data_IF_362871226836
#
_entry.id   IF_362871226836
#
_cell.length_a   1.000
_cell.length_b   1.000
_cell.length_c   1.000
_cell.angle_alpha   90.00
_cell.angle_beta   90.00
_cell.angle_gamma   90.00
#
_symmetry.space_group_name_H-M   'P 1'
#
loop_
_entity.id
_entity.type
_entity.pdbx_description
1 polymer ?
#
# COMPACT_ATOMS: atom_id res chain seq x y z
N UNK A 1 -23.11 -50.13 -49.95
CA UNK A 1 -24.31 -49.81 -51.32
C UNK A 1 -25.87 -49.16 -50.83
N UNK A 2 -25.74 -48.06 -50.88
CA UNK A 2 -27.35 -47.40 -50.90
C UNK A 2 -27.43 -47.24 -49.11
N UNK A 3 -27.36 -46.44 -48.36
CA UNK A 3 -27.72 -44.93 -48.80
C UNK A 3 -29.41 -44.49 -48.05
N UNK A 4 -29.51 -43.61 -46.99
CA UNK A 4 -30.37 -42.69 -46.33
C UNK A 4 -31.08 -43.22 -45.58
N UNK A 5 -31.20 -42.43 -44.01
CA UNK A 5 -31.45 -41.06 -44.14
C UNK A 5 -33.02 -40.86 -43.01
N UNK A 6 -33.33 -40.97 -41.72
CA UNK A 6 -34.21 -40.17 -41.32
C UNK A 6 -33.85 -38.93 -40.26
N UNK A 7 -34.34 -37.99 -40.93
CA UNK A 7 -34.19 -36.59 -39.86
C UNK A 7 -35.28 -36.64 -38.99
N UNK A 8 -34.70 -36.40 -37.69
CA UNK A 8 -36.16 -35.42 -36.99
C UNK A 8 -35.67 -34.36 -35.99
N UNK A 9 -35.88 -32.89 -36.52
CA UNK A 9 -35.69 -32.03 -36.18
C UNK A 9 -36.86 -31.34 -34.88
N UNK A 10 -36.27 -31.44 -34.33
CA UNK A 10 -37.26 -30.55 -32.86
C UNK A 10 -36.42 -29.66 -31.93
N UNK A 11 -37.02 -28.41 -32.26
CA UNK A 11 -36.26 -27.96 -31.34
C UNK A 11 -36.40 -27.40 -29.88
N UNK A 12 -35.43 -26.84 -29.00
CA UNK A 12 -35.97 -26.37 -28.05
C UNK A 12 -35.05 -25.38 -27.61
N UNK A 13 -35.37 -24.17 -27.37
CA UNK A 13 -34.42 -22.62 -27.03
C UNK A 13 -34.12 -23.30 -25.73
N UNK A 14 -33.06 -23.25 -24.92
CA UNK A 14 -32.26 -23.23 -23.33
C UNK A 14 -32.24 -21.61 -23.65
N UNK A 15 -32.83 -20.76 -23.51
CA UNK A 15 -32.15 -19.33 -22.47
C UNK A 15 -31.91 -20.17 -20.99
N UNK A 16 -30.34 -19.66 -20.74
CA UNK A 16 -30.06 -19.84 -19.43
C UNK A 16 -28.49 -19.91 -19.25
N UNK A 17 -27.40 -20.10 -18.88
CA UNK A 17 -27.57 -18.75 -17.52
C UNK A 17 -25.38 -18.09 -17.79
N UNK A 18 -25.46 -17.37 -17.32
CA UNK A 18 -24.64 -16.58 -16.82
C UNK A 18 -23.53 -17.68 -16.52
N UNK A 19 -22.07 -17.91 -17.09
CA UNK A 19 -21.07 -18.69 -16.30
C UNK A 19 -20.10 -17.63 -15.69
N UNK A 20 -20.26 -17.91 -14.41
CA UNK A 20 -19.56 -17.77 -13.13
C UNK A 20 -18.40 -16.83 -13.61
N UNK A 21 -17.81 -16.25 -12.97
CA UNK A 21 -16.43 -15.36 -13.12
C UNK A 21 -15.55 -15.93 -11.74
N UNK A 22 -15.07 -16.93 -11.93
CA UNK A 22 -13.46 -17.11 -11.03
C UNK A 22 -13.53 -16.68 -9.73
N UNK A 23 -14.68 -17.13 -8.59
CA UNK A 23 -14.64 -17.31 -7.49
C UNK A 23 -14.30 -18.78 -6.59
N UNK A 24 -13.35 -19.17 -8.12
CA UNK A 24 -12.32 -20.49 -7.15
C UNK A 24 -11.30 -20.68 -7.38
N UNK A 25 -10.81 -19.26 -8.65
CA UNK A 25 -9.38 -18.41 -8.72
C UNK A 25 -8.59 -18.27 -7.37
N UNK A 26 -9.46 -17.41 -6.77
CA UNK A 26 -9.05 -16.52 -5.94
C UNK A 26 -8.54 -17.59 -4.57
N UNK A 27 -9.49 -18.60 -4.21
CA UNK A 27 -8.80 -19.26 -2.60
C UNK A 27 -7.78 -20.29 -3.20
N UNK A 28 -7.91 -20.60 -4.52
CA UNK A 28 -6.30 -21.28 -4.99
C UNK A 28 -4.84 -21.30 -4.33
N UNK A 29 -4.88 -19.68 -4.17
CA UNK A 29 -3.74 -19.58 -3.83
C UNK A 29 -3.17 -19.53 -2.09
N UNK A 30 -4.89 -19.38 -1.51
CA UNK A 30 -4.63 -19.30 -0.07
C UNK A 30 -4.17 -20.89 0.44
N UNK A 31 -4.31 -21.83 -0.34
CA UNK A 31 -4.18 -23.49 0.08
C UNK A 31 -3.35 -23.97 -0.48
N UNK A 32 -1.94 -22.94 -1.07
CA UNK A 32 -0.93 -23.47 -1.59
C UNK A 32 0.34 -23.09 -0.24
N UNK A 33 0.25 -24.05 0.71
CA UNK A 33 1.10 -23.22 2.38
C UNK A 33 2.59 -24.24 2.48
N UNK A 34 3.35 -25.17 1.56
CA UNK A 34 4.36 -25.61 1.35
C UNK A 34 5.63 -24.98 1.45
N UNK A 35 5.75 -23.69 0.83
CA UNK A 35 6.88 -23.39 -0.14
C UNK A 35 7.23 -21.89 0.92
N UNK A 36 6.51 -21.31 1.65
CA UNK A 36 6.55 -20.12 2.41
C UNK A 36 7.76 -20.06 3.57
N UNK A 37 8.15 -21.00 3.48
CA UNK A 37 9.78 -21.21 4.31
C UNK A 37 10.73 -20.86 3.26
N UNK A 38 10.70 -20.87 2.58
CA UNK A 38 11.53 -20.56 1.27
C UNK A 38 11.88 -18.84 0.87
N UNK A 39 10.51 -18.87 0.57
CA UNK A 39 10.02 -17.23 0.15
C UNK A 39 11.06 -16.38 1.10
N UNK A 40 10.30 -16.56 2.63
CA UNK A 40 11.51 -15.94 4.19
C UNK A 40 12.82 -16.38 4.02
N UNK A 41 13.33 -16.70 3.19
CA UNK A 41 14.66 -16.99 3.24
C UNK A 41 15.32 -16.36 1.85
N UNK A 42 14.76 -15.73 0.84
CA UNK A 42 15.08 -15.14 0.02
C UNK A 42 14.94 -13.72 -0.25
N UNK A 43 13.86 -12.82 0.99
CA UNK A 43 14.03 -11.61 1.12
C UNK A 43 15.68 -11.12 1.54
N UNK A 44 16.25 -9.98 0.95
CA UNK A 44 17.45 -9.61 2.18
C UNK A 44 17.17 -8.55 3.00
N UNK A 45 15.89 -8.11 2.69
CA UNK A 45 15.62 -7.36 4.15
C UNK A 45 14.17 -7.64 4.45
N UNK A 46 13.75 -7.41 5.68
CA UNK A 46 12.62 -7.08 6.30
C UNK A 46 11.77 -6.47 5.01
N UNK A 47 12.04 -5.25 4.92
CA UNK A 47 10.99 -4.18 4.28
C UNK A 47 10.33 -4.95 2.55
N UNK A 48 11.67 -5.40 1.67
CA UNK A 48 11.56 -6.10 0.73
C UNK A 48 10.29 -7.25 1.17
N UNK A 49 10.68 -7.72 2.01
CA UNK A 49 9.80 -8.94 2.39
C UNK A 49 7.82 -8.51 2.60
N UNK A 50 7.92 -7.24 3.46
CA UNK A 50 6.97 -6.67 3.47
C UNK A 50 5.94 -6.33 2.43
N UNK A 51 7.45 -5.28 1.46
CA UNK A 51 6.58 -5.26 0.36
C UNK A 51 5.61 -5.84 -0.67
N UNK A 52 6.90 -7.12 -0.97
CA UNK A 52 6.28 -8.24 -1.84
C UNK A 52 5.11 -9.30 -0.95
N UNK A 53 4.74 -8.55 0.36
CA UNK A 53 3.99 -8.98 0.61
C UNK A 53 2.43 -8.36 0.48
N UNK A 54 2.76 -7.04 0.40
CA UNK A 54 1.53 -6.14 0.46
C UNK A 54 1.38 -6.51 -1.30
N UNK A 55 1.91 -6.06 -2.28
CA UNK A 55 2.10 -6.36 -3.90
C UNK A 55 1.25 -7.97 -4.44
N UNK A 56 1.68 -8.89 -3.24
CA UNK A 56 0.77 -10.44 -3.83
C UNK A 56 -0.15 -10.51 -3.27
N UNK A 57 -0.42 -10.00 -1.71
CA UNK A 57 -1.28 -10.82 -0.87
C UNK A 57 -2.65 -9.40 -0.96
N UNK A 58 -2.04 -8.65 -0.65
CA UNK A 58 -3.04 -7.08 -0.11
C UNK A 58 -4.01 -6.45 -1.19
N UNK A 59 -3.24 -6.01 -2.18
CA UNK A 59 -3.16 -4.94 -3.27
C UNK A 59 -4.20 -5.83 -4.13
N UNK A 60 -4.33 -7.03 -4.70
CA UNK A 60 -5.26 -7.52 -5.22
C UNK A 60 -7.06 -7.33 -4.60
N UNK A 61 -7.32 -7.57 -2.64
CA UNK A 61 -7.95 -7.23 -2.33
C UNK A 61 -8.68 -6.21 -2.10
N UNK A 62 -7.20 -4.74 -2.14
CA UNK A 62 -8.35 -3.84 -2.19
C UNK A 62 -8.56 -3.11 -3.31
N UNK A 63 -7.80 -3.40 -4.50
CA UNK A 63 -8.48 -3.19 -6.32
C UNK A 63 -10.27 -4.05 -6.42
N UNK A 64 -10.11 -5.11 -5.59
CA UNK A 64 -11.00 -5.80 -5.85
C UNK A 64 -12.71 -5.20 -4.76
N UNK A 65 -12.11 -4.48 -3.66
CA UNK A 65 -12.98 -4.31 -2.56
C UNK A 65 -13.40 -2.42 -3.28
N UNK A 66 -12.57 -1.76 -4.31
CA UNK A 66 -12.63 -0.57 -4.09
C UNK A 66 -12.00 0.83 -2.84
N UNK A 67 -10.59 -0.37 -1.97
CA UNK A 67 -10.63 0.30 -1.17
C UNK A 67 -10.27 1.85 -0.90
N UNK A 68 -8.92 2.02 -2.25
CA UNK A 68 -8.48 3.63 -2.48
C UNK A 68 -9.33 4.63 -2.63
N UNK A 69 -10.53 4.15 -3.00
CA UNK A 69 -11.62 5.12 -3.16
C UNK A 69 -12.42 5.49 -1.54
N UNK A 70 -12.00 4.92 -0.73
CA UNK A 70 -12.60 5.22 0.54
C UNK A 70 -11.98 5.56 1.77
N UNK A 71 -10.88 4.81 1.87
CA UNK A 71 -9.54 4.98 3.31
C UNK A 71 -8.18 5.90 2.53
N UNK A 72 -7.79 5.20 1.87
CA UNK A 72 -6.46 5.46 1.80
C UNK A 72 -5.76 4.87 -0.01
N UNK A 73 -4.96 5.84 -0.63
CA UNK A 73 -4.50 5.42 -1.70
C UNK A 73 -3.24 4.23 -1.37
N UNK A 74 -3.39 3.38 -2.97
CA UNK A 74 -2.34 2.17 -2.78
C UNK A 74 -1.22 2.69 -2.46
N UNK A 75 -0.28 1.68 -1.30
CA UNK A 75 0.90 2.51 -1.28
C UNK A 75 2.09 2.10 -2.12
N UNK A 76 2.99 2.75 -2.24
CA UNK A 76 3.97 2.66 -3.24
C UNK A 76 5.18 2.26 -3.20
N UNK A 77 6.31 2.03 -3.68
CA UNK A 77 8.07 1.85 -3.20
C UNK A 77 8.34 2.65 -2.17
N UNK A 78 8.23 3.63 -2.36
CA UNK A 78 8.23 5.37 -1.69
C UNK A 78 7.90 4.70 -0.40
N UNK A 79 6.74 4.37 0.05
CA UNK A 79 6.24 4.42 1.21
C UNK A 79 7.21 3.47 2.25
N UNK A 80 7.65 1.88 1.72
CA UNK A 80 8.43 0.99 2.28
C UNK A 80 10.11 1.58 2.17
N UNK A 81 10.33 2.54 0.99
CA UNK A 81 11.78 2.92 1.50
C UNK A 81 11.90 4.42 1.92
N UNK A 82 10.78 5.02 2.38
CA UNK A 82 11.17 6.00 3.54
C UNK A 82 11.83 5.91 4.36
N UNK A 83 12.40 7.46 4.69
CA UNK A 83 13.18 7.59 5.86
C UNK A 83 11.85 7.63 6.84
N UNK A 84 11.93 7.00 8.61
CA UNK A 84 11.30 7.20 9.51
C UNK A 84 10.99 8.92 9.64
N UNK A 85 10.04 9.20 9.85
CA UNK A 85 9.48 10.30 10.39
C UNK A 85 8.77 10.38 11.95
N UNK A 86 9.65 11.98 12.63
CA UNK A 86 8.78 12.32 13.45
C UNK A 86 7.89 13.20 13.90
N UNK A 87 6.81 13.46 14.47
CA UNK A 87 5.55 14.67 13.99
C UNK A 87 5.75 14.39 15.58
N UNK A 88 6.05 16.09 16.26
CA UNK A 88 6.16 16.69 16.97
C UNK A 88 4.61 17.37 17.28
N UNK A 89 3.56 17.35 17.95
CA UNK A 89 2.27 18.01 18.35
C UNK A 89 1.97 18.72 19.81
N UNK A 90 1.96 19.83 19.84
CA UNK A 90 1.78 20.77 20.82
C UNK A 90 1.46 21.65 20.81
N UNK A 91 0.50 22.86 21.73
CA UNK A 91 0.49 23.85 22.01
C UNK A 91 1.45 25.10 21.55
N UNK A 92 1.05 26.19 21.34
CA UNK A 92 2.38 27.40 20.82
C UNK A 92 2.83 27.41 22.05
N UNK A 93 4.70 28.07 22.25
CA UNK A 93 5.66 28.07 22.90
C UNK A 93 6.04 26.88 24.43
N UNK A 94 5.71 25.49 23.75
CA UNK A 94 6.17 24.58 24.40
C UNK A 94 7.28 23.84 23.97
N UNK A 95 8.11 24.97 23.43
CA UNK A 95 9.83 24.31 23.23
C UNK A 95 9.55 23.56 22.26
N UNK A 96 8.70 23.02 21.53
CA UNK A 96 8.88 22.09 19.93
C UNK A 96 10.12 22.37 18.96
N UNK A 97 10.44 23.61 18.82
CA UNK A 97 11.64 23.78 18.09
C UNK A 97 12.70 23.56 19.04
N UNK A 98 12.96 24.44 20.04
CA UNK A 98 13.81 24.41 20.77
C UNK A 98 14.41 22.70 21.32
N UNK A 99 13.42 21.42 21.05
CA UNK A 99 13.78 20.17 21.21
C UNK A 99 14.10 19.79 20.17
N UNK A 100 13.49 20.11 18.69
CA UNK A 100 14.33 19.69 17.50
C UNK A 100 15.75 20.52 17.37
N UNK A 101 16.16 21.84 17.93
CA UNK A 101 17.71 22.07 18.11
C UNK A 101 18.13 20.96 19.35
N UNK A 102 17.74 20.87 20.65
CA UNK A 102 18.34 19.79 21.46
C UNK A 102 18.69 18.37 20.85
N UNK A 103 17.80 18.18 20.15
CA UNK A 103 18.43 16.66 19.14
C UNK A 103 19.77 16.64 17.78
N UNK A 104 19.31 17.71 17.56
CA UNK A 104 19.99 18.47 16.59
C UNK A 104 21.71 18.81 16.78
N UNK A 105 21.66 19.56 18.35
CA UNK A 105 22.66 20.18 18.61
C UNK A 105 23.21 21.25 17.59
N UNK A 106 22.41 21.82 16.62
CA UNK A 106 22.39 22.78 15.81
C UNK A 106 21.07 23.93 15.69
N UNK A 107 21.10 25.12 14.92
CA UNK A 107 20.13 25.40 14.74
C UNK A 107 19.39 25.44 13.18
N UNK A 108 18.52 25.45 12.75
CA UNK A 108 18.10 24.81 11.85
C UNK A 108 17.62 26.05 10.80
N UNK A 109 17.38 26.21 9.42
CA UNK A 109 16.46 27.17 8.90
C UNK A 109 15.19 26.91 9.01
N UNK A 110 14.30 28.63 9.21
CA UNK A 110 13.67 28.57 9.46
C UNK A 110 12.66 28.71 10.95
N UNK A 111 13.93 28.68 12.15
CA UNK A 111 13.92 28.47 13.23
C UNK A 111 13.36 29.96 13.69
N UNK A 112 12.12 30.36 14.32
CA UNK A 112 12.12 31.68 15.25
C UNK A 112 11.98 31.51 16.31
N UNK A 113 12.22 31.49 17.27
CA UNK A 113 11.85 31.54 18.93
C UNK A 113 11.97 32.56 18.88
N UNK A 114 10.75 33.23 18.92
CA UNK A 114 10.01 34.72 19.30
C UNK A 114 9.21 34.22 21.42
N UNK A 115 8.94 34.92 21.91
CA UNK A 115 7.43 35.17 22.67
C UNK A 115 6.06 34.97 22.03
N UNK A 116 6.42 35.43 21.13
CA UNK A 116 5.12 35.71 20.05
C UNK A 116 5.09 34.35 19.42
N UNK A 117 3.68 33.48 18.95
CA UNK A 117 3.22 32.51 18.55
C UNK A 117 4.12 32.47 17.04
N UNK A 118 5.17 31.46 16.54
CA UNK A 118 6.23 32.18 15.05
C UNK A 118 5.90 31.25 14.68
N UNK A 119 5.00 30.12 14.98
CA UNK A 119 4.96 28.41 14.23
C UNK A 119 3.62 28.66 13.82
N UNK A 120 2.91 29.56 12.34
CA UNK A 120 2.24 29.32 11.81
C UNK A 120 1.78 28.26 10.71
N UNK A 121 2.68 27.56 10.55
CA UNK A 121 3.07 26.69 9.27
C UNK A 121 3.95 25.21 9.68
N UNK A 122 3.58 24.54 9.30
CA UNK A 122 4.18 23.06 9.31
C UNK A 122 5.48 23.00 8.77
N UNK A 123 6.00 22.48 9.79
CA UNK A 123 7.99 22.60 9.23
C UNK A 123 8.49 21.14 9.28
N UNK A 124 8.99 20.90 7.25
CA UNK A 124 9.97 19.51 7.66
C UNK A 124 11.19 19.89 7.91
N UNK A 125 11.58 19.10 8.74
CA UNK A 125 13.36 19.08 8.80
C UNK A 125 13.96 17.77 8.02
N UNK A 126 14.28 18.21 7.00
CA UNK A 126 14.98 16.54 6.45
C UNK A 126 16.52 17.00 5.29
N UNK A 127 17.00 16.06 6.17
CA UNK A 127 18.17 16.11 5.65
C UNK A 127 18.93 16.48 3.89
N UNK A 128 19.38 17.69 3.80
CA UNK A 128 20.11 18.07 2.26
C UNK A 128 21.42 18.72 2.29
N UNK A 129 21.71 18.47 1.43
CA UNK A 129 23.47 18.80 1.15
C UNK A 129 23.44 20.14 1.38
N UNK A 130 22.61 21.47 1.15
CA UNK A 130 22.67 22.79 2.31
C UNK A 130 21.94 22.96 2.76
N UNK A 131 22.26 23.70 4.10
CA UNK A 131 21.42 24.04 4.72
C UNK A 131 20.71 25.64 4.52
N UNK A 132 19.07 25.66 3.76
CA UNK A 132 18.28 26.05 2.99
C UNK A 132 17.34 26.38 3.66
#
# INVERSE_FOLDING_TARGET
>A
WARRAAARRQGRAALRCGESGSLGSMFRWLSRDTNRTKDARAASSVTEGLQRLYSEKLLPIERDTDFHSFYSPELTDADFSSRPMVLLIGQYSTGKSTFIRHLLGRDYPGLRIGPEPTTDKFVAVVHGPSDQ
#
